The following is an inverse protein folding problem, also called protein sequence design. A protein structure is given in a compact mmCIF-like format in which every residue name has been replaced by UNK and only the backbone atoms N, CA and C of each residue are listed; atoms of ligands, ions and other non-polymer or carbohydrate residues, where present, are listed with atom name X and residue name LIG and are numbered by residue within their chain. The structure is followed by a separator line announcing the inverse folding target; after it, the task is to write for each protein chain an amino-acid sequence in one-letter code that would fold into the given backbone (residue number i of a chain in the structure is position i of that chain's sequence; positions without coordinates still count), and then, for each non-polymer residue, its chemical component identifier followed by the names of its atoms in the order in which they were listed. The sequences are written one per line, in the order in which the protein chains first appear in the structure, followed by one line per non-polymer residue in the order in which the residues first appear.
data_IF_720755958320
#
_entry.id   IF_720755958320
#
_cell.length_a   1.000
_cell.length_b   1.000
_cell.length_c   1.000
_cell.angle_alpha   90.00
_cell.angle_beta   90.00
_cell.angle_gamma   90.00
#
_symmetry.space_group_name_H-M   'P 1'
#
loop_
_entity.id
_entity.type
_entity.pdbx_description
1 polymer ?
#
# COMPACT_ATOMS: atom_id res chain seq x y z
N UNK A 1 -3.68 -6.66 11.30
CA UNK A 1 -3.23 -5.96 10.58
C UNK A 1 -3.80 -5.89 9.01
N UNK A 2 -4.56 -7.22 8.92
CA UNK A 2 -5.34 -7.20 7.76
C UNK A 2 -5.98 -6.17 7.31
N UNK A 3 -6.27 -5.47 6.33
CA UNK A 3 -6.64 -3.98 5.73
C UNK A 3 -7.90 -4.35 5.01
N UNK A 4 -9.00 -3.38 4.72
CA UNK A 4 -10.13 -3.89 3.93
C UNK A 4 -9.75 -3.02 2.96
N UNK A 5 -9.52 -3.55 1.94
CA UNK A 5 -9.24 -2.74 0.54
C UNK A 5 -10.17 -1.15 0.23
N UNK A 6 -11.61 -1.59 0.35
CA UNK A 6 -12.24 -0.56 0.48
C UNK A 6 -12.36 0.51 1.20
N UNK A 7 -11.47 0.62 2.07
CA UNK A 7 -10.98 1.85 2.61
C UNK A 7 -10.15 2.68 1.91
N UNK A 8 -9.89 2.58 0.50
CA UNK A 8 -9.25 2.96 -0.68
C UNK A 8 -9.83 4.11 -0.99
N UNK A 9 -11.30 3.74 -1.20
CA UNK A 9 -12.30 5.02 -1.88
C UNK A 9 -13.03 6.04 -0.61
N UNK A 10 -12.23 5.52 1.01
CA UNK A 10 -13.11 6.05 1.88
C UNK A 10 -12.07 7.34 3.08
N UNK A 11 -12.20 8.65 2.58
CA UNK A 11 -11.59 9.27 3.17
C UNK A 11 -11.28 9.21 4.59
N UNK A 12 -10.31 9.57 5.26
CA UNK A 12 -10.17 9.71 6.59
C UNK A 12 -10.87 10.58 7.25
N UNK A 13 -11.41 10.08 8.92
CA UNK A 13 -12.29 10.96 9.41
C UNK A 13 -11.14 11.59 10.49
N UNK A 14 -11.23 12.39 11.14
CA UNK A 14 -10.38 12.85 12.14
C UNK A 14 -10.26 11.78 13.17
N UNK A 15 -9.58 11.22 13.84
CA UNK A 15 -9.91 10.22 14.78
C UNK A 15 -9.81 8.96 14.66
N UNK A 16 -9.83 8.66 13.06
CA UNK A 16 -9.89 7.71 12.35
C UNK A 16 -8.50 7.10 11.96
N UNK A 17 -8.23 6.00 11.82
CA UNK A 17 -7.36 5.30 11.24
C UNK A 17 -7.56 4.76 10.06
N UNK A 18 -6.90 5.25 9.25
CA UNK A 18 -6.79 4.60 7.52
C UNK A 18 -6.15 4.32 7.14
N UNK A 19 -5.55 3.18 7.24
CA UNK A 19 -3.97 2.86 6.63
C UNK A 19 -3.98 2.05 5.12
N UNK A 20 -5.13 2.57 4.47
CA UNK A 20 -5.19 2.15 2.90
C UNK A 20 -5.11 3.34 2.26
N UNK A 21 -6.37 4.12 2.47
CA UNK A 21 -6.62 5.93 1.64
C UNK A 21 -5.05 6.24 1.81
N UNK A 22 -4.19 6.43 0.54
CA UNK A 22 -2.95 6.65 0.31
C UNK A 22 -1.72 6.34 1.44
N UNK A 23 -1.86 4.88 0.66
CA UNK A 23 -1.00 4.00 1.43
C UNK A 23 -1.25 2.73 0.69
N UNK A 24 -0.02 1.84 0.54
CA UNK A 24 0.24 0.47 -0.34
C UNK A 24 -0.79 0.64 -0.70
N UNK A 25 -1.72 -0.36 -0.27
CA UNK A 25 -3.19 -0.90 0.19
C UNK A 25 -3.73 -0.28 -1.44
N UNK A 26 -4.25 0.87 -0.96
CA UNK A 26 -4.60 1.90 -2.23
C UNK A 26 -4.44 1.64 -3.59
N UNK A 27 -3.04 1.07 -4.01
CA UNK A 27 -2.35 0.63 -5.19
C UNK A 27 -2.61 -0.54 -5.56
N UNK A 28 -3.25 -1.28 -4.86
CA UNK A 28 -3.73 -2.74 -5.09
C UNK A 28 -4.97 -3.20 -5.95
N UNK A 29 -5.05 -4.53 -6.79
CA UNK A 29 -6.38 -5.01 -7.09
C UNK A 29 -6.79 -5.30 -6.56
N UNK A 30 -8.35 -4.54 -6.54
CA UNK A 30 -9.55 -4.94 -5.41
C UNK A 30 -9.33 -7.01 -4.90
N UNK A 31 -8.88 -7.52 -5.19
CA UNK A 31 -9.00 -9.05 -5.00
C UNK A 31 -7.58 -9.43 -4.29
N UNK A 32 -7.08 -8.37 -3.85
CA UNK A 32 -5.44 -8.38 -3.53
C UNK A 32 -5.95 -8.51 -1.67
N UNK A 33 -4.89 -9.62 -1.32
CA UNK A 33 -5.35 -9.34 0.61
C UNK A 33 -3.52 -8.53 0.97
N UNK A 34 -3.91 -7.87 2.02
CA UNK A 34 -2.75 -7.02 2.31
C UNK A 34 -2.81 -7.18 3.89
N UNK A 35 -1.60 -7.13 4.68
CA UNK A 35 -1.77 -7.44 5.86
C UNK A 35 -0.47 -6.09 6.26
N UNK A 36 -0.76 -4.55 7.03
CA UNK A 36 0.38 -3.92 7.17
C UNK A 36 0.53 -3.02 8.12
N UNK A 37 1.04 -2.04 8.26
CA UNK A 37 1.12 -1.64 9.41
C UNK A 37 2.12 -0.19 8.86
N UNK A 38 1.02 1.25 8.90
CA UNK A 38 1.31 2.18 8.20
C UNK A 38 2.28 3.27 9.16
N UNK A 39 2.91 3.88 8.85
CA UNK A 39 3.22 5.13 9.88
C UNK A 39 3.13 6.62 9.47
N UNK A 40 2.90 7.66 9.55
CA UNK A 40 3.07 8.66 9.45
C UNK A 40 2.88 9.77 10.29
N UNK A 41 4.17 11.10 9.69
CA UNK A 41 3.95 12.36 10.59
C UNK A 41 4.11 13.26 9.49
N UNK A 42 4.12 14.74 9.53
CA UNK A 42 4.11 16.07 8.58
C UNK A 42 5.53 15.73 8.13
N UNK A 43 6.56 14.91 8.53
CA UNK A 43 7.58 14.77 7.55
C UNK A 43 8.16 13.16 7.16
N UNK A 44 7.02 12.14 7.82
CA UNK A 44 7.89 11.17 7.12
C UNK A 44 6.02 10.05 6.34
N UNK A 45 6.51 9.60 5.77
CA UNK A 45 5.21 8.79 5.48
C UNK A 45 5.82 7.50 5.04
N UNK A 46 5.47 6.44 5.37
CA UNK A 46 5.89 4.77 5.21
C UNK A 46 4.63 3.68 5.12
N UNK A 47 4.96 2.71 5.11
CA UNK A 47 4.20 1.51 5.01
C UNK A 47 5.10 -0.11 4.96
N UNK A 48 4.50 -0.67 5.49
CA UNK A 48 5.08 -1.99 5.14
C UNK A 48 4.01 -2.97 5.53
N UNK A 49 4.29 -3.72 4.47
CA UNK A 49 3.03 -4.66 4.10
C UNK A 49 3.53 -6.06 3.22
N UNK A 50 2.77 -7.14 3.78
CA UNK A 50 2.56 -8.56 3.02
C UNK A 50 1.58 -8.75 2.28
N UNK A 51 1.85 -8.70 1.14
CA UNK A 51 0.97 -8.71 -0.29
C UNK A 51 0.46 -9.63 -1.08
N UNK A 52 -0.49 -10.62 -0.95
CA UNK A 52 -1.10 -11.51 -1.69
C UNK A 52 -2.14 -10.93 -2.92
N UNK A 53 -1.34 -11.20 -4.13
CA UNK A 53 -1.92 -10.90 -5.52
C UNK A 53 -2.36 -11.83 -5.75
N UNK A 54 -4.12 -12.29 -6.75
CA UNK A 54 -4.49 -13.44 -7.10
C UNK A 54 -3.50 -14.18 -8.03
N UNK A 55 -3.33 -15.83 -7.55
CA UNK A 55 -2.20 -16.22 -8.14
C UNK A 55 -0.91 -15.82 -8.52
N UNK A 56 -0.46 -15.22 -7.76
CA UNK A 56 0.94 -14.66 -7.49
C UNK A 56 1.72 -15.07 -6.12
N UNK A 57 2.83 -15.32 -6.31
CA UNK A 57 3.84 -15.27 -4.97
C UNK A 57 3.63 -14.11 -4.25
N UNK A 58 3.15 -14.84 -3.07
CA UNK A 58 3.15 -13.36 -2.13
C UNK A 58 4.88 -12.52 -1.71
N UNK A 59 4.49 -11.44 -1.66
CA UNK A 59 6.03 -10.65 -0.85
C UNK A 59 5.51 -9.35 -0.62
N UNK A 60 6.76 -9.11 0.60
CA UNK A 60 6.88 -8.57 1.65
C UNK A 60 7.26 -7.02 0.23
N UNK A 61 6.58 -5.54 0.93
CA UNK A 61 7.02 -4.60 0.10
C UNK A 61 7.05 -3.49 1.09
N UNK A 62 8.12 -2.97 1.78
CA UNK A 62 8.71 -1.98 2.87
C UNK A 62 9.07 -0.55 2.15
N UNK A 63 8.57 0.53 2.31
CA UNK A 63 8.56 1.98 2.04
C UNK A 63 9.02 3.15 2.98
N UNK A 64 9.99 3.41 2.91
CA UNK A 64 10.31 4.56 3.68
C UNK A 64 10.28 6.08 2.85
N UNK A 65 9.83 6.77 3.58
CA UNK A 65 9.68 8.23 2.39
C UNK A 65 9.96 9.37 3.45
N UNK A 66 10.79 10.00 3.42
CA UNK A 66 10.93 11.86 4.23
C UNK A 66 10.76 12.98 3.41
N UNK A 67 10.60 13.82 4.21
CA UNK A 67 10.37 15.13 3.79
C UNK A 67 8.85 15.62 3.36
N UNK A 68 8.70 16.61 3.54
CA UNK A 68 7.47 17.23 3.68
C UNK A 68 6.32 17.07 2.25
N UNK A 69 6.99 17.03 1.07
CA UNK A 69 6.79 16.83 -0.11
C UNK A 69 6.49 15.44 -0.06
N UNK A 70 6.65 14.43 0.05
CA UNK A 70 6.70 13.10 0.34
C UNK A 70 5.65 12.43 0.83
N UNK A 71 5.97 13.20 2.11
CA UNK A 71 4.64 13.04 3.86
C UNK A 71 3.18 13.00 3.55
N UNK A 72 3.25 14.71 2.42
CA UNK A 72 1.36 14.95 1.84
C UNK A 72 1.08 14.29 0.36
N UNK A 73 2.36 13.59 0.29
CA UNK A 73 1.55 13.19 -1.32
C UNK A 73 1.41 11.49 -1.16
N UNK A 74 -0.16 12.02 -0.89
CA UNK A 74 -1.12 10.83 -0.89
C UNK A 74 -1.39 9.81 -1.80
N UNK A 75 -0.25 10.20 -3.34
CA UNK A 75 -0.67 8.91 -4.52
C UNK A 75 0.51 8.36 -4.22
N UNK A 76 2.08 9.08 -4.06
CA UNK A 76 2.94 8.03 -3.75
C UNK A 76 3.09 6.69 -3.70
N UNK A 77 2.61 6.52 -2.13
CA UNK A 77 2.81 4.77 -2.01
C UNK A 77 1.96 4.26 -2.76
N UNK A 78 0.41 4.31 -3.15
CA UNK A 78 -0.56 3.59 -4.34
C UNK A 78 0.16 3.76 -5.57
N UNK A 79 0.93 4.65 -5.94
CA UNK A 79 2.02 4.53 -7.31
C UNK A 79 3.17 3.19 -7.29
N UNK A 80 3.83 3.73 -6.09
CA UNK A 80 4.36 2.29 -6.08
C UNK A 80 4.04 1.16 -5.97
N UNK A 81 3.35 0.99 -5.07
CA UNK A 81 2.19 -0.30 -5.24
C UNK A 81 1.65 -0.83 -6.34
N UNK A 82 1.03 -0.40 -7.09
CA UNK A 82 0.81 -0.18 -8.48
C UNK A 82 1.36 -0.79 -9.40
N UNK A 83 2.86 0.21 -9.68
CA UNK A 83 4.49 -0.25 -10.04
C UNK A 83 4.61 -1.42 -9.75
N UNK A 84 4.63 -1.97 -8.40
CA UNK A 84 5.45 -3.56 -8.12
C UNK A 84 3.85 -4.65 -8.67
N UNK A 85 2.91 -3.79 -8.41
CA UNK A 85 1.75 -5.26 -8.75
C UNK A 85 2.58 -5.52 -10.34
N UNK A 86 2.53 -4.41 -11.27
CA UNK A 86 3.00 -4.69 -12.88
C UNK A 86 4.11 -5.42 -12.86
N UNK A 87 5.01 -5.11 -11.73
CA UNK A 87 6.54 -5.96 -12.01
C UNK A 87 6.41 -7.14 -11.74
N UNK A 88 5.74 -7.52 -10.83
CA UNK A 88 5.29 -9.10 -10.30
C UNK A 88 4.70 -9.85 -10.94
N UNK A 89 3.69 -9.04 -11.69
CA UNK A 89 3.08 -9.84 -12.79
C UNK A 89 3.48 -10.24 -13.95
N UNK A 90 5.15 -9.76 -14.43
CA UNK A 90 5.60 -10.23 -15.40
C UNK A 90 6.88 -11.11 -14.78
N UNK A 91 6.72 -11.54 -13.74
CA UNK A 91 7.58 -12.70 -13.16
C UNK A 91 6.79 -13.54 -13.25
N UNK A 92 7.45 -15.09 -13.94
CA UNK A 92 7.07 -16.18 -14.19
C UNK A 92 6.77 -16.55 -12.92
N UNK A 93 5.36 -17.35 -12.56
CA UNK A 93 4.95 -18.05 -11.48
C UNK A 93 5.39 -19.14 -11.37
N UNK A 94 5.76 -19.79 -9.93
CA UNK A 94 6.90 -20.87 -9.81
C UNK A 94 6.28 -22.02 -10.75
N UNK A 95 6.76 -22.97 -10.76
CA UNK A 95 6.42 -23.98 -11.29
C UNK A 95 6.79 -25.31 -10.17
#
# INVERSE_FOLDING_TARGET
LHRNLNLAQVAPDPGEENQVNGFLGAGLPPESQIWSKAGWTSQVRHDAAYIELVDRQPYLLIVFTEGTANSQNRQLLPFIADQFVTAMSQIAAPE
#
